data_IF_975412450250
#
_entry.id   IF_975412450250
#
_cell.length_a   1.000
_cell.length_b   1.000
_cell.length_c   1.000
_cell.angle_alpha   90.00
_cell.angle_beta   90.00
_cell.angle_gamma   90.00
#
_symmetry.space_group_name_H-M   'P 1'
#
loop_
_entity.id
_entity.type
_entity.pdbx_description
1 polymer ?
#
# COMPACT_ATOMS: atom_id res chain seq x y z
N UNK A 1 2.10 -31.32 19.10
CA UNK A 1 2.88 -30.98 18.00
C UNK A 1 2.43 -29.51 17.82
N UNK A 2 3.60 -28.57 18.43
CA UNK A 2 3.80 -27.69 18.19
C UNK A 2 3.91 -27.30 16.50
N UNK A 3 2.72 -26.60 15.62
CA UNK A 3 2.99 -26.39 14.18
C UNK A 3 3.79 -25.37 14.10
N UNK A 4 4.95 -24.78 14.48
CA UNK A 4 5.96 -23.87 14.23
C UNK A 4 6.08 -23.77 13.45
N UNK A 5 6.61 -24.84 12.35
CA UNK A 5 7.93 -24.47 11.48
C UNK A 5 6.92 -25.01 10.24
N UNK A 6 7.01 -24.14 9.01
CA UNK A 6 6.56 -24.89 7.86
C UNK A 6 7.84 -25.44 6.67
N UNK A 7 7.88 -26.10 6.02
CA UNK A 7 8.78 -26.24 5.19
C UNK A 7 9.20 -25.05 4.57
N UNK A 8 11.04 -25.18 4.50
CA UNK A 8 11.51 -23.70 3.74
C UNK A 8 10.89 -23.91 2.20
N UNK A 9 11.10 -22.81 2.00
CA UNK A 9 10.82 -21.85 0.52
C UNK A 9 12.64 -22.02 -0.16
N UNK A 10 12.55 -22.90 -0.79
CA UNK A 10 13.84 -22.60 -1.98
C UNK A 10 14.49 -21.23 -2.30
N UNK A 11 15.54 -21.27 -1.99
CA UNK A 11 16.20 -19.81 -2.53
C UNK A 11 16.40 -19.65 -4.17
N UNK A 12 15.42 -18.44 -4.22
CA UNK A 12 15.27 -17.86 -5.70
C UNK A 12 14.01 -18.53 -6.14
N UNK A 13 13.32 -19.03 -5.30
CA UNK A 13 11.86 -19.58 -5.63
C UNK A 13 10.78 -18.07 -6.06
N UNK A 14 9.96 -17.81 -6.59
CA UNK A 14 9.09 -17.14 -7.49
C UNK A 14 8.00 -16.92 -5.92
N UNK A 15 7.58 -16.37 -5.26
CA UNK A 15 6.47 -15.93 -4.42
C UNK A 15 5.51 -15.38 -4.97
N UNK A 16 4.22 -15.95 -5.37
CA UNK A 16 3.02 -14.64 -5.08
C UNK A 16 2.66 -13.85 -3.84
N UNK A 17 2.14 -13.07 -3.96
CA UNK A 17 1.57 -11.99 -2.84
C UNK A 17 2.86 -10.60 -2.81
N UNK A 18 3.86 -10.80 -3.67
CA UNK A 18 4.80 -9.38 -3.43
C UNK A 18 5.04 -8.44 -2.70
N UNK A 19 4.81 -7.50 -1.94
CA UNK A 19 4.84 -6.87 -0.83
C UNK A 19 3.85 -7.51 0.28
N UNK A 20 3.17 -8.04 -0.17
CA UNK A 20 2.05 -8.76 0.98
C UNK A 20 2.67 -10.34 2.15
N UNK A 21 3.37 -10.54 1.35
CA UNK A 21 5.10 -11.51 1.98
C UNK A 21 5.20 -10.57 3.12
N UNK A 22 5.42 -9.59 3.41
CA UNK A 22 6.49 -9.44 4.44
C UNK A 22 5.68 -8.25 5.21
N UNK A 23 4.23 -7.58 4.59
CA UNK A 23 3.60 -7.32 5.51
C UNK A 23 2.30 -8.89 6.36
N UNK A 24 2.36 -9.67 5.83
CA UNK A 24 1.32 -10.81 6.79
C UNK A 24 2.76 -11.26 7.63
N UNK A 25 3.85 -11.64 6.98
CA UNK A 25 5.24 -12.01 8.07
C UNK A 25 5.00 -11.37 9.30
N UNK A 26 5.29 -9.71 8.91
CA UNK A 26 5.62 -8.28 9.96
C UNK A 26 4.35 -8.60 10.91
N UNK A 27 3.12 -9.02 10.38
CA UNK A 27 1.86 -9.17 11.29
C UNK A 27 1.74 -10.33 12.08
N UNK A 28 1.99 -11.22 11.36
CA UNK A 28 1.97 -12.83 11.94
C UNK A 28 2.37 -13.73 11.15
N UNK A 29 3.46 -14.32 11.56
CA UNK A 29 4.07 -15.67 10.98
C UNK A 29 3.43 -16.35 10.43
N UNK A 30 2.29 -17.01 11.11
CA UNK A 30 1.23 -18.19 11.00
C UNK A 30 0.10 -17.69 9.49
N UNK A 31 -0.01 -16.35 9.92
CA UNK A 31 -0.82 -15.66 8.93
C UNK A 31 -0.28 -15.59 7.84
N UNK A 32 0.81 -15.48 7.28
CA UNK A 32 2.16 -15.41 6.10
C UNK A 32 1.61 -16.85 5.63
N UNK A 33 2.45 -18.01 6.50
CA UNK A 33 1.89 -19.01 6.35
C UNK A 33 0.51 -19.77 5.40
N UNK A 34 -0.51 -19.95 6.29
CA UNK A 34 -1.71 -19.88 6.27
C UNK A 34 -2.06 -19.35 4.74
N UNK A 35 -2.00 -17.92 4.46
CA UNK A 35 -2.89 -17.46 3.34
C UNK A 35 -2.13 -17.72 1.99
N UNK A 36 -0.90 -17.62 2.02
CA UNK A 36 -0.10 -17.52 0.79
C UNK A 36 0.60 -18.60 0.80
N UNK A 37 0.30 -19.73 1.30
CA UNK A 37 0.87 -21.13 1.39
C UNK A 37 0.25 -22.61 1.52
N UNK A 38 -0.92 -21.90 1.99
CA UNK A 38 -2.38 -23.10 2.26
C UNK A 38 -3.44 -22.38 1.19
N UNK A 39 -3.50 -21.17 1.02
CA UNK A 39 -4.27 -20.36 0.39
C UNK A 39 -5.58 -20.52 1.29
N UNK A 40 -5.59 -20.36 2.71
CA UNK A 40 -6.74 -20.63 3.56
C UNK A 40 -7.16 -18.96 3.78
N UNK A 41 -8.24 -18.51 2.83
CA UNK A 41 -8.63 -17.24 3.22
C UNK A 41 -10.21 -17.06 3.60
N UNK A 42 -10.57 -15.59 3.81
CA UNK A 42 -11.93 -16.52 3.91
C UNK A 42 -12.71 -16.48 3.04
N UNK A 43 -14.21 -17.07 2.73
CA UNK A 43 -14.93 -16.66 1.71
C UNK A 43 -15.23 -15.44 1.58
N UNK A 44 -15.42 -15.13 0.56
CA UNK A 44 -15.87 -13.47 0.19
C UNK A 44 -17.73 -13.32 0.54
N UNK A 45 -17.39 -12.95 1.73
CA UNK A 45 -19.11 -12.46 1.95
C UNK A 45 -19.85 -11.26 0.74
N UNK A 46 -21.48 -11.54 0.31
CA UNK A 46 -21.95 -10.82 -0.68
C UNK A 46 -22.27 -9.29 0.07
N UNK A 47 -21.24 -8.70 -0.52
CA UNK A 47 -22.18 -7.35 -0.38
C UNK A 47 -22.76 -5.86 -0.98
N UNK A 48 -23.22 -5.00 -0.58
CA UNK A 48 -24.03 -4.11 -1.52
C UNK A 48 -23.55 -3.18 -2.24
N UNK A 49 -22.73 -3.56 -2.90
CA UNK A 49 -21.64 -2.79 -3.98
C UNK A 49 -19.71 -3.20 -3.71
N UNK A 50 -19.09 -2.21 -4.75
CA UNK A 50 -17.78 -2.64 -4.47
C UNK A 50 -17.23 -2.41 -2.77
N UNK A 51 -16.71 -3.84 -2.44
CA UNK A 51 -15.91 -3.68 -1.15
C UNK A 51 -14.52 -2.79 -1.16
N UNK A 52 -14.03 -2.64 -0.06
CA UNK A 52 -12.70 -1.90 0.29
C UNK A 52 -11.69 -1.78 -0.69
N UNK A 53 -11.33 -3.32 -0.88
CA UNK A 53 -10.19 -4.05 -2.40
C UNK A 53 -10.54 -2.96 -3.57
N UNK A 54 -12.04 -3.54 -4.30
CA UNK A 54 -12.42 -2.70 -5.36
C UNK A 54 -12.50 -1.39 -5.62
N UNK A 55 -12.87 -0.60 -4.64
CA UNK A 55 -12.58 0.69 -3.83
C UNK A 55 -11.28 1.30 -4.23
N UNK A 56 -10.35 0.77 -3.39
CA UNK A 56 -8.94 1.07 -3.66
C UNK A 56 -8.20 1.02 -4.99
N UNK A 57 -8.80 -0.62 -6.00
CA UNK A 57 -8.50 -0.61 -6.91
C UNK A 57 -8.42 0.29 -8.18
N UNK A 58 -9.65 0.86 -7.62
CA UNK A 58 -10.40 1.92 -9.01
C UNK A 58 -9.58 3.26 -8.71
N UNK A 59 -9.33 3.41 -6.93
CA UNK A 59 -8.91 5.04 -7.10
C UNK A 59 -7.08 4.67 -7.74
N UNK A 60 -6.68 3.76 -7.25
CA UNK A 60 -5.20 3.83 -7.95
C UNK A 60 -5.33 3.61 -9.79
N UNK A 61 -6.25 3.04 -10.08
CA UNK A 61 -6.81 2.91 -11.82
C UNK A 61 -6.59 4.12 -12.21
N UNK A 62 -7.54 5.11 -11.44
CA UNK A 62 -7.98 6.77 -12.00
C UNK A 62 -7.03 7.63 -11.82
N UNK A 63 -6.03 7.21 -10.70
CA UNK A 63 -4.68 8.36 -10.59
C UNK A 63 -4.05 7.73 -11.72
N UNK A 64 -3.58 6.52 -11.88
CA UNK A 64 -2.67 5.51 -13.49
C UNK A 64 -2.69 6.50 -14.43
N UNK A 65 -4.20 6.78 -14.79
CA UNK A 65 -5.01 7.30 -15.61
C UNK A 65 -4.92 8.79 -15.97
N UNK A 66 -5.02 9.48 -14.74
CA UNK A 66 -5.01 10.63 -15.04
C UNK A 66 -3.72 11.36 -14.65
N UNK A 67 -2.60 11.23 -14.05
CA UNK A 67 -1.70 11.26 -14.08
C UNK A 67 -0.52 10.55 -15.13
N UNK A 68 -0.88 10.21 -16.32
CA UNK A 68 -0.93 10.11 -17.27
C UNK A 68 -0.81 11.01 -18.40
N UNK A 69 -2.27 11.64 -18.00
CA UNK A 69 -2.76 12.82 -19.40
C UNK A 69 -1.49 14.21 -18.69
N UNK A 70 -1.68 14.09 -17.37
CA UNK A 70 -1.25 15.46 -16.94
C UNK A 70 0.18 15.45 -16.81
N UNK A 71 0.79 14.60 -16.46
CA UNK A 71 1.94 13.97 -16.72
C UNK A 71 2.88 14.77 -15.25
N UNK A 72 2.44 15.58 -14.98
CA UNK A 72 3.82 16.99 -13.84
C UNK A 72 2.22 17.91 -13.16
N UNK A 73 2.95 18.83 -12.48
CA UNK A 73 2.12 19.77 -11.68
C UNK A 73 2.11 21.16 -12.09
N UNK A 74 2.55 21.30 -12.76
CA UNK A 74 2.39 22.22 -14.34
C UNK A 74 0.86 22.47 -15.05
N UNK A 75 0.96 21.08 -15.55
CA UNK A 75 -0.12 20.81 -16.35
C UNK A 75 -1.77 20.80 -15.81
N UNK A 76 -1.34 20.34 -14.09
CA UNK A 76 -2.23 20.48 -13.11
C UNK A 76 -2.61 21.64 -13.06
N UNK A 77 -2.33 22.54 -12.67
CA UNK A 77 -2.28 23.91 -12.41
C UNK A 77 -2.76 24.74 -13.78
N UNK A 78 -2.10 24.60 -15.06
CA UNK A 78 -3.01 25.09 -16.28
C UNK A 78 -4.26 24.97 -16.69
N UNK A 79 -5.13 23.77 -15.64
CA UNK A 79 -6.36 23.63 -16.07
C UNK A 79 -7.40 24.30 -15.44
N UNK A 80 -7.74 25.16 -15.52
CA UNK A 80 -9.51 26.11 -14.86
C UNK A 80 -10.45 24.34 -14.29
N UNK A 81 -11.17 25.13 -13.68
CA UNK A 81 -12.06 24.05 -12.84
C UNK A 81 -13.00 23.29 -13.68
N UNK A 82 -13.46 23.37 -14.39
CA UNK A 82 -14.57 23.29 -15.68
C UNK A 82 -13.57 22.20 -16.28
N UNK A 83 -12.38 22.57 -16.68
CA UNK A 83 -11.83 21.66 -17.71
C UNK A 83 -10.77 20.55 -16.70
N UNK A 84 -10.47 20.61 -15.17
CA UNK A 84 -9.84 19.74 -14.71
C UNK A 84 -10.92 18.89 -13.98
N UNK A 85 -12.46 19.20 -13.98
CA UNK A 85 -13.27 18.56 -13.94
C UNK A 85 -13.66 17.34 -14.97
N UNK A 86 -13.89 17.94 -16.28
CA UNK A 86 -14.17 17.09 -17.26
C UNK A 86 -12.97 16.03 -17.44
N UNK A 87 -11.38 16.27 -17.61
CA UNK A 87 -10.46 15.79 -17.48
C UNK A 87 -10.84 14.49 -16.36
N UNK A 88 -10.88 15.24 -14.96
CA UNK A 88 -10.94 13.75 -13.97
C UNK A 88 -12.62 12.91 -14.41
N UNK A 89 -13.33 13.03 -14.10
CA UNK A 89 -14.93 12.62 -15.26
C UNK A 89 -14.74 11.78 -16.28
N UNK A 90 -13.90 12.11 -17.35
CA UNK A 90 -13.41 10.88 -18.20
C UNK A 90 -12.49 10.17 -17.72
N UNK A 91 -11.51 10.12 -16.76
CA UNK A 91 -10.73 9.12 -16.42
C UNK A 91 -11.10 8.09 -15.21
N UNK A 92 -12.34 8.41 -14.56
CA UNK A 92 -13.14 8.30 -13.75
C UNK A 92 -13.82 7.35 -14.34
N UNK A 93 -14.41 8.05 -15.65
CA UNK A 93 -15.65 6.78 -16.42
C UNK A 93 -15.10 5.52 -16.93
N UNK A 94 -13.70 5.59 -17.37
CA UNK A 94 -12.76 4.88 -18.24
C UNK A 94 -12.56 3.26 -16.64
N UNK A 95 -12.09 3.95 -15.82
CA UNK A 95 -11.93 3.64 -14.77
C UNK A 95 -12.73 2.40 -14.35
N UNK A 96 -14.19 3.03 -14.03
CA UNK A 96 -15.66 2.81 -13.73
C UNK A 96 -15.97 1.34 -14.67
N UNK A 97 -16.00 1.72 -16.11
CA UNK A 97 -16.21 1.14 -17.19
C UNK A 97 -15.67 -0.08 -17.03
N UNK A 98 -13.79 0.15 -17.13
CA UNK A 98 -13.40 -1.37 -17.05
C UNK A 98 -13.37 -1.87 -16.15
N UNK A 99 -13.81 -1.71 -14.80
CA UNK A 99 -14.01 -2.73 -13.58
C UNK A 99 -15.32 -3.38 -14.31
N UNK A 100 -16.00 -2.74 -14.63
CA UNK A 100 -17.46 -2.80 -14.78
C UNK A 100 -17.52 -3.91 -16.16
N UNK A 101 -16.71 -3.65 -16.92
CA UNK A 101 -16.31 -4.98 -18.51
C UNK A 101 -16.22 -6.44 -17.61
N UNK A 102 -15.18 -6.37 -16.24
CA UNK A 102 -14.80 -7.68 -15.48
C UNK A 102 -15.45 -8.27 -14.83
N UNK A 103 -16.72 -7.50 -14.68
CA UNK A 103 -17.51 -7.80 -13.32
C UNK A 103 -18.74 -7.52 -13.27
N UNK A 104 -19.76 -8.37 -15.12
CA UNK A 104 -20.73 -7.23 -14.97
C UNK A 104 -21.87 -7.26 -14.60
N UNK A 105 -22.25 -8.80 -13.68
CA UNK A 105 -23.43 -8.81 -13.03
C UNK A 105 -23.10 -8.08 -11.49
N UNK A 106 -21.89 -7.82 -11.21
CA UNK A 106 -21.66 -6.94 -9.79
C UNK A 106 -21.60 -5.28 -10.38
N UNK A 107 -22.16 -4.90 -11.16
CA UNK A 107 -21.95 -3.80 -11.77
C UNK A 107 -23.06 -2.84 -12.54
N UNK A 108 -24.21 -2.63 -11.85
CA UNK A 108 -25.42 -2.24 -12.52
C UNK A 108 -25.07 -0.90 -13.04
N UNK A 109 -25.93 -0.21 -13.82
CA UNK A 109 -25.46 1.12 -14.81
C UNK A 109 -25.59 2.11 -13.40
N UNK A 110 -26.56 2.03 -12.95
CA UNK A 110 -26.74 3.16 -11.74
C UNK A 110 -25.43 2.86 -10.90
N UNK A 111 -25.10 1.80 -10.12
CA UNK A 111 -24.08 2.19 -9.81
C UNK A 111 -22.60 2.31 -10.00
N UNK A 112 -22.35 2.38 -11.45
CA UNK A 112 -21.37 2.55 -11.83
C UNK A 112 -21.65 4.78 -12.30
N UNK A 113 -22.60 4.91 -12.14
CA UNK A 113 -23.29 5.97 -12.27
C UNK A 113 -22.92 7.11 -10.76
N UNK A 114 -23.45 6.11 -9.81
CA UNK A 114 -23.12 6.51 -8.10
C UNK A 114 -21.46 6.88 -7.71
N UNK A 115 -20.62 5.54 -8.49
CA UNK A 115 -19.21 5.62 -8.29
C UNK A 115 -18.46 6.34 -9.08
N UNK A 116 -19.06 6.79 -10.01
CA UNK A 116 -18.43 8.12 -10.99
C UNK A 116 -18.45 8.98 -10.70
N UNK A 117 -19.52 9.31 -9.75
CA UNK A 117 -19.87 10.49 -9.22
C UNK A 117 -19.37 10.91 -7.81
N UNK A 118 -18.91 9.63 -6.85
CA UNK A 118 -18.30 9.53 -6.20
C UNK A 118 -16.62 9.76 -6.07
N UNK A 119 -16.27 8.88 -7.42
CA UNK A 119 -14.75 9.04 -7.52
C UNK A 119 -14.51 10.30 -8.30
N UNK A 120 -15.43 10.76 -8.78
CA UNK A 120 -14.64 12.42 -9.08
C UNK A 120 -14.79 13.42 -7.98
N UNK A 121 -15.55 13.53 -7.09
CA UNK A 121 -15.67 14.48 -5.85
C UNK A 121 -14.04 14.17 -5.04
N UNK A 122 -13.95 12.58 -5.10
CA UNK A 122 -13.03 13.12 -4.08
C UNK A 122 -11.37 12.82 -4.27
N UNK A 123 -11.52 12.75 -6.21
CA UNK A 123 -10.63 12.94 -6.57
C UNK A 123 -9.94 14.45 -7.35
N UNK A 124 -11.23 14.77 -7.10
CA UNK A 124 -11.14 16.45 -7.24
C UNK A 124 -10.39 17.11 -6.18
N UNK A 125 -11.43 16.73 -4.81
CA UNK A 125 -10.73 17.37 -3.63
C UNK A 125 -9.11 16.69 -3.48
N UNK A 126 -8.46 15.18 -3.61
CA UNK A 126 -7.20 15.16 -3.90
C UNK A 126 -6.06 15.86 -4.16
N UNK A 127 -7.12 16.31 -6.06
CA UNK A 127 -5.71 16.93 -6.29
C UNK A 127 -5.55 18.69 -6.17
N UNK A 128 -6.75 19.39 -4.98
CA UNK A 128 -6.33 20.29 -4.49
C UNK A 128 -5.08 19.72 -3.18
N UNK A 129 -4.80 18.91 -3.07
CA UNK A 129 -3.61 18.33 -1.88
C UNK A 129 -2.55 19.12 -3.14
N UNK A 130 -2.50 17.87 -4.36
CA UNK A 130 -1.49 17.64 -5.33
C UNK A 130 -0.84 19.29 -5.96
N UNK A 131 -2.48 19.99 -6.03
CA UNK A 131 -1.88 21.68 -6.16
C UNK A 131 -1.05 22.43 -5.45
N UNK A 132 -1.02 21.60 -3.88
CA UNK A 132 -0.10 22.44 -2.85
C UNK A 132 0.88 21.90 -2.80
N UNK A 133 1.82 20.99 -3.49
CA UNK A 133 3.07 20.90 -3.57
C UNK A 133 3.94 21.47 -4.06
N UNK A 134 5.21 21.27 -3.92
CA UNK A 134 6.28 21.66 -4.71
C UNK A 134 6.43 21.19 -5.65
N UNK A 135 7.03 22.05 -7.20
CA UNK A 135 7.07 21.26 -8.02
C UNK A 135 7.15 19.95 -8.81
N UNK A 136 6.69 19.17 -9.32
CA UNK A 136 7.13 18.13 -9.62
C UNK A 136 6.35 16.98 -11.23
N UNK A 137 7.63 16.18 -11.57
CA UNK A 137 7.07 15.25 -12.67
C UNK A 137 6.83 14.13 -12.52
N UNK A 138 5.84 13.20 -12.86
CA UNK A 138 5.70 12.04 -12.77
C UNK A 138 6.27 11.39 -13.20
N UNK A 139 7.29 10.46 -12.87
CA UNK A 139 8.28 9.58 -13.47
C UNK A 139 7.70 8.65 -14.11
N UNK A 140 7.18 7.67 -13.04
CA UNK A 140 6.55 6.23 -13.27
C UNK A 140 4.70 6.18 -12.78
N UNK A 141 4.22 5.39 -13.12
CA UNK A 141 2.69 5.00 -12.22
C UNK A 141 2.64 3.66 -12.64
N UNK A 142 2.25 2.53 -11.47
CA UNK A 142 1.85 1.50 -11.56
C UNK A 142 2.97 0.76 -12.21
N UNK A 143 4.21 0.71 -11.56
CA UNK A 143 5.25 0.35 -12.19
C UNK A 143 5.83 -1.16 -11.68
N UNK A 144 5.82 -2.45 -12.25
CA UNK A 144 5.96 -3.65 -12.05
C UNK A 144 7.42 -3.70 -11.85
N UNK A 145 7.84 -4.28 -10.49
CA UNK A 145 9.63 -4.10 -10.79
C UNK A 145 9.96 -5.88 -9.99
N UNK A 146 10.74 -6.20 -9.90
CA UNK A 146 10.59 -7.49 -9.96
C UNK A 146 11.91 -7.26 -8.70
N UNK A 147 11.90 -7.18 -7.33
CA UNK A 147 12.69 -7.36 -6.19
C UNK A 147 13.36 -8.69 -5.86
N UNK A 148 14.45 -8.73 -5.39
CA UNK A 148 15.16 -9.57 -4.34
C UNK A 148 15.80 -9.25 -3.24
N UNK A 149 15.21 -9.56 -2.03
CA UNK A 149 15.17 -9.34 -0.80
C UNK A 149 15.15 -10.50 0.28
N UNK A 150 16.45 -10.68 1.11
CA UNK A 150 16.30 -12.50 2.30
C UNK A 150 16.00 -12.92 1.58
N UNK A 151 16.73 -13.81 0.12
CA UNK A 151 16.58 -14.75 -0.29
C UNK A 151 15.34 -14.92 -1.61
N UNK A 152 14.27 -14.11 -0.94
CA UNK A 152 13.21 -14.26 -1.82
C UNK A 152 13.58 -13.51 -2.96
N UNK A 153 12.35 -14.09 -3.97
CA UNK A 153 11.90 -12.95 -5.43
C UNK A 153 10.15 -12.66 -5.44
N UNK A 154 10.20 -11.20 -5.15
CA UNK A 154 9.27 -10.68 -5.37
C UNK A 154 8.51 -9.78 -6.18
N UNK A 155 7.36 -10.05 -7.18
CA UNK A 155 6.84 -9.08 -7.95
C UNK A 155 5.94 -8.25 -7.41
N UNK A 156 6.59 -6.73 -7.29
CA UNK A 156 5.52 -5.83 -7.08
C UNK A 156 5.07 -4.31 -7.49
N UNK A 157 4.40 -3.68 -7.55
CA UNK A 157 3.74 -2.67 -8.25
C UNK A 157 4.04 -1.45 -7.43
N UNK A 158 4.44 -0.46 -7.66
CA UNK A 158 4.91 0.95 -7.48
C UNK A 158 4.12 1.37 -7.78
N UNK A 159 2.43 2.59 -7.19
CA UNK A 159 1.60 3.08 -7.37
C UNK A 159 1.88 4.40 -8.49
N UNK A 160 3.28 5.11 -8.01
CA UNK A 160 3.23 6.37 -8.47
C UNK A 160 5.37 6.84 -7.58
N UNK A 161 5.61 7.10 -8.84
CA UNK A 161 7.24 7.57 -9.00
C UNK A 161 7.12 9.04 -8.87
N UNK A 162 7.37 9.90 -8.75
CA UNK A 162 7.59 11.71 -8.74
C UNK A 162 9.69 12.11 -8.40
N UNK A 163 10.03 12.65 -9.75
CA UNK A 163 10.82 13.32 -9.98
C UNK A 163 10.74 14.83 -8.73
N UNK A 164 10.84 15.09 -7.76
CA UNK A 164 11.28 16.39 -6.92
C UNK A 164 12.27 17.02 -6.87
N UNK A 165 12.49 18.12 -6.86
CA UNK A 165 13.99 18.84 -6.59
C UNK A 165 14.47 19.13 -8.21
N UNK A 166 14.27 19.32 -8.80
CA UNK A 166 14.37 19.69 -10.41
C UNK A 166 15.18 18.20 -10.87
N UNK A 167 16.31 19.23 -12.06
CA UNK A 167 16.92 18.09 -12.82
C UNK A 167 17.86 17.08 -12.24
N UNK A 168 18.50 18.14 -11.12
CA UNK A 168 19.56 17.50 -9.66
C UNK A 168 19.04 16.65 -8.84
N UNK A 169 17.21 16.57 -8.80
CA UNK A 169 16.46 16.01 -7.54
C UNK A 169 16.53 14.63 -7.51
N UNK A 170 15.38 14.67 -6.30
CA UNK A 170 15.35 13.28 -5.86
C UNK A 170 14.51 12.71 -6.45
N UNK A 171 13.87 11.13 -6.15
CA UNK A 171 12.67 10.63 -6.36
C UNK A 171 11.62 10.27 -4.99
N UNK A 172 10.72 11.00 -5.09
CA UNK A 172 9.60 10.23 -4.41
C UNK A 172 8.60 9.12 -4.50
N UNK A 173 8.65 8.28 -3.93
CA UNK A 173 7.38 7.19 -3.77
C UNK A 173 6.50 7.55 -3.02
N UNK A 174 5.40 7.35 -3.76
CA UNK A 174 4.32 7.93 -2.79
C UNK A 174 2.97 6.34 -3.19
N UNK A 175 2.62 6.34 -2.44
CA UNK A 175 1.70 4.45 -2.22
C UNK A 175 0.29 5.28 -1.48
N UNK A 176 -0.83 4.93 -2.88
CA UNK A 176 -2.40 5.23 -2.44
C UNK A 176 -2.98 4.71 -1.47
N UNK A 177 -3.68 5.15 -0.51
CA UNK A 177 -4.30 4.25 0.38
C UNK A 177 -6.15 5.09 0.54
N UNK A 178 -6.55 4.38 1.02
CA UNK A 178 -8.10 4.77 1.02
C UNK A 178 -8.50 5.45 2.59
N UNK A 179 -7.61 4.13 3.62
CA UNK A 179 -7.63 4.43 4.97
C UNK A 179 -6.31 4.86 5.53
N UNK A 180 -6.88 4.81 6.91
CA UNK A 180 -5.78 5.79 7.68
C UNK A 180 -3.98 5.13 7.19
N UNK A 181 -3.00 6.20 7.31
CA UNK A 181 -1.99 5.62 6.84
C UNK A 181 -1.12 7.10 7.35
N UNK A 182 0.46 6.18 8.19
CA UNK A 182 1.08 7.42 8.72
C UNK A 182 2.23 6.51 8.58
N UNK A 183 3.93 7.37 8.39
CA UNK A 183 4.99 7.18 8.49
C UNK A 183 5.65 6.49 9.61
N UNK A 184 4.74 6.31 10.88
CA UNK A 184 4.96 5.49 12.06
C UNK A 184 4.88 3.88 11.55
N UNK A 185 3.97 3.74 10.63
CA UNK A 185 3.56 2.53 10.69
C UNK A 185 4.99 1.44 9.47
N UNK A 186 6.03 2.36 9.30
CA UNK A 186 7.20 1.90 8.30
C UNK A 186 7.91 1.70 9.02
N UNK A 187 7.95 2.28 10.72
CA UNK A 187 9.35 1.63 12.06
C UNK A 187 8.80 0.56 12.81
N UNK A 188 10.27 0.61 13.54
CA UNK A 188 10.57 -1.09 14.33
C UNK A 188 10.59 -2.19 13.77
N UNK A 189 10.89 -3.17 14.14
CA UNK A 189 11.50 -4.78 13.64
C UNK A 189 10.45 -5.60 12.98
N UNK A 190 9.04 -4.74 13.58
CA UNK A 190 8.02 -5.30 12.80
C UNK A 190 6.80 -4.67 11.82
N UNK A 191 7.35 -3.75 11.44
CA UNK A 191 6.76 -2.78 10.71
C UNK A 191 4.82 -2.98 10.25
N UNK A 192 4.19 -2.28 10.60
CA UNK A 192 3.00 -2.20 9.87
C UNK A 192 2.54 -2.30 8.19
N UNK A 193 3.43 -1.75 7.63
CA UNK A 193 3.45 -1.39 6.32
C UNK A 193 4.69 -0.92 5.29
N UNK A 194 5.09 -2.42 5.25
CA UNK A 194 6.90 -2.35 5.12
C UNK A 194 6.72 -2.24 3.33
N UNK A 195 6.05 -2.19 2.57
CA UNK A 195 5.47 -1.64 1.19
C UNK A 195 6.73 -0.47 0.62
N UNK A 196 6.32 0.74 1.52
CA UNK A 196 7.24 1.70 0.61
C UNK A 196 8.47 1.77 1.49
N UNK A 197 8.98 0.93 2.86
CA UNK A 197 10.30 0.83 3.33
C UNK A 197 11.13 -0.45 1.91
N UNK A 198 10.21 -1.36 1.63
CA UNK A 198 10.91 -2.20 0.36
C UNK A 198 10.81 -1.26 -1.13
N UNK A 199 10.01 -0.27 -1.30
CA UNK A 199 10.31 0.17 -2.66
C UNK A 199 11.56 0.96 -2.47
N UNK A 200 11.89 1.47 -1.48
CA UNK A 200 12.69 2.65 -0.85
C UNK A 200 14.59 1.72 -1.13
N UNK A 201 14.48 0.12 -0.45
CA UNK A 201 15.40 -0.53 -0.67
C UNK A 201 15.50 -0.69 -1.87
N UNK A 202 14.99 -1.01 -2.31
CA UNK A 202 15.18 -1.54 -3.94
C UNK A 202 14.90 -0.51 -5.55
N UNK A 203 14.99 0.69 -5.18
CA UNK A 203 14.71 1.85 -6.21
C UNK A 203 15.50 2.55 -5.88
N UNK A 204 16.46 2.94 -7.17
CA UNK A 204 17.42 3.57 -7.31
C UNK A 204 16.83 5.53 -6.83
N UNK A 205 17.96 6.35 -6.65
CA UNK A 205 17.65 7.72 -5.94
C UNK A 205 16.11 7.77 -5.59
N UNK A 206 16.14 6.99 -4.71
CA UNK A 206 14.55 7.27 -3.68
C UNK A 206 15.01 8.01 -2.47
N UNK A 207 14.51 9.49 -2.32
CA UNK A 207 14.91 10.29 -1.44
C UNK A 207 13.66 10.53 -0.36
N UNK A 208 12.40 10.49 -0.96
CA UNK A 208 11.46 10.41 -0.29
C UNK A 208 10.15 8.98 0.12
N UNK A 209 10.07 9.01 0.70
CA UNK A 209 8.65 7.87 0.84
C UNK A 209 7.07 9.18 1.45
N UNK A 210 6.39 8.42 1.07
CA UNK A 210 5.24 9.66 1.18
C UNK A 210 3.98 8.10 0.94
N UNK A 211 2.46 8.09 2.18
CA UNK A 211 1.57 7.93 1.78
C UNK A 211 0.18 9.03 1.28
N UNK A 212 -0.15 8.53 0.05
CA UNK A 212 -1.51 9.58 -0.36
C UNK A 212 -2.43 9.50 0.48
N UNK A 213 -2.91 9.65 1.50
CA UNK A 213 -4.60 9.43 2.08
C UNK A 213 -5.42 10.15 1.25
N UNK A 214 -6.19 8.91 -0.09
CA UNK A 214 -7.25 9.51 -0.43
C UNK A 214 -8.25 9.30 0.09
N UNK A 215 -8.51 9.95 1.31
CA UNK A 215 -10.15 9.63 1.99
C UNK A 215 -10.90 11.01 2.49
N UNK A 216 -12.82 11.13 1.89
CA UNK A 216 -13.22 12.46 2.23
C UNK A 216 -12.87 12.90 3.31
N UNK A 217 -12.59 14.19 3.52
CA UNK A 217 -12.66 15.19 4.63
C UNK A 217 -11.13 14.29 5.76
N UNK A 218 -10.62 13.66 5.04
CA UNK A 218 -9.23 13.17 6.17
C UNK A 218 -7.87 13.46 4.80
N UNK A 219 -7.84 14.08 3.82
CA UNK A 219 -7.23 14.02 2.73
C UNK A 219 -5.57 14.58 3.28
N UNK A 220 -4.75 13.78 3.16
CA UNK A 220 -3.55 14.19 3.59
C UNK A 220 -2.14 13.46 2.83
N UNK A 221 -1.20 14.24 2.66
CA UNK A 221 0.33 13.54 2.18
C UNK A 221 0.92 13.71 2.99
N UNK A 222 1.84 12.46 3.64
CA UNK A 222 2.35 12.18 4.83
C UNK A 222 3.19 11.16 4.34
N UNK A 223 4.58 11.77 5.08
CA UNK A 223 5.78 10.90 4.68
C UNK A 223 7.08 11.48 5.27
N UNK A 224 8.32 10.65 4.83
CA UNK A 224 9.50 10.98 5.39
C UNK A 224 10.61 11.21 3.88
N UNK A 225 11.29 12.36 4.30
CA UNK A 225 12.35 12.92 3.38
C UNK A 225 13.62 12.92 4.00
N UNK A 226 14.58 12.92 2.66
CA UNK A 226 15.73 13.19 2.80
C UNK A 226 15.92 14.64 3.59
N UNK A 227 16.90 15.16 4.08
CA UNK A 227 16.91 16.17 4.61
C UNK A 227 17.47 16.80 3.63
N UNK A 228 18.45 16.35 2.93
CA UNK A 228 19.11 16.76 1.59
C UNK A 228 17.85 17.32 0.09
N UNK A 229 16.80 16.35 0.27
CA UNK A 229 16.02 16.76 -0.49
C UNK A 229 15.28 18.09 -0.83
N UNK A 230 15.69 18.95 0.41
CA UNK A 230 14.94 19.87 0.63
C UNK A 230 13.60 19.99 0.60
N UNK A 231 13.05 21.47 0.36
CA UNK A 231 11.59 21.09 1.23
C UNK A 231 10.56 21.22 0.00
N UNK A 232 10.02 19.39 0.10
CA UNK A 232 9.38 18.62 -0.92
C UNK A 232 7.66 18.86 -0.19
N UNK A 233 7.67 19.70 1.16
CA UNK A 233 6.45 19.24 2.08
C UNK A 233 5.75 18.00 2.47
N UNK A 234 7.10 17.29 2.72
CA UNK A 234 7.42 16.11 4.12
C UNK A 234 8.28 16.59 5.49
N UNK A 235 7.98 15.80 6.15
CA UNK A 235 9.07 15.68 7.63
C UNK A 235 9.91 15.37 6.73
N UNK A 236 11.22 15.45 6.75
CA UNK A 236 12.97 15.55 7.10
C UNK A 236 12.70 14.27 8.05
N UNK A 237 14.04 13.55 7.36
CA UNK A 237 14.56 12.35 8.29
C UNK A 237 15.07 12.96 9.22
N UNK A 238 14.99 12.71 10.62
CA UNK A 238 15.99 12.84 11.56
C UNK A 238 17.61 12.21 11.73
N UNK A 239 17.71 11.17 11.10
CA UNK A 239 18.40 10.36 10.74
C UNK A 239 19.44 10.50 9.62
N UNK A 240 20.19 10.31 8.95
CA UNK A 240 20.99 10.17 7.38
C UNK A 240 19.94 9.50 6.49
N UNK A 241 20.04 9.49 5.59
CA UNK A 241 18.87 8.96 4.63
C UNK A 241 19.44 7.49 4.03
N UNK A 242 20.21 7.21 4.04
CA UNK A 242 21.37 6.23 4.07
C UNK A 242 21.05 5.11 4.91
N UNK A 243 21.59 5.78 6.49
CA UNK A 243 21.02 5.18 7.62
C UNK A 243 19.94 4.39 7.96
N UNK A 244 18.85 5.43 7.13
CA UNK A 244 17.20 5.34 7.15
C UNK A 244 17.09 3.78 6.69
N UNK A 245 17.41 4.11 4.99
CA UNK A 245 17.25 2.69 4.07
C UNK A 245 18.31 1.67 4.74
N UNK A 246 19.45 1.34 5.25
CA UNK A 246 19.88 0.58 5.59
C UNK A 246 19.66 -0.46 7.00
N UNK A 247 18.59 0.91 7.66
CA UNK A 247 17.83 0.12 8.70
C UNK A 247 16.37 -0.65 7.94
N UNK A 248 15.76 0.01 7.03
CA UNK A 248 14.55 -0.75 6.60
C UNK A 248 15.26 -2.44 5.61
N UNK A 249 16.31 -2.36 5.13
CA UNK A 249 17.11 -3.20 4.48
C UNK A 249 17.16 -4.55 5.28
N UNK A 250 17.65 -3.74 6.62
CA UNK A 250 17.96 -5.16 7.77
C UNK A 250 16.82 -5.84 7.77
N UNK A 251 15.18 -4.49 8.67
CA UNK A 251 14.08 -5.02 8.99
C UNK A 251 13.59 -6.08 7.97
N UNK A 252 13.69 -5.50 6.63
CA UNK A 252 12.95 -6.54 5.69
C UNK A 252 13.88 -7.79 4.98
N UNK A 253 15.20 -7.97 5.13
CA UNK A 253 15.83 -8.94 4.90
C UNK A 253 15.45 -10.24 6.21
N UNK A 254 15.15 -9.73 7.54
CA UNK A 254 14.93 -10.41 8.67
C UNK A 254 13.51 -11.62 8.32
N UNK A 255 12.37 -10.51 7.52
CA UNK A 255 10.85 -11.17 7.74
C UNK A 255 11.27 -12.01 6.73
N UNK A 256 11.78 -11.37 5.17
CA UNK A 256 11.71 -12.29 3.95
C UNK A 256 12.64 -13.44 4.35
N UNK A 257 13.74 -13.87 5.33
CA UNK A 257 14.43 -14.58 5.93
C UNK A 257 13.71 -15.55 6.75
N UNK A 258 12.75 -14.97 7.54
CA UNK A 258 11.53 -16.12 8.41
C UNK A 258 10.22 -16.58 8.02
N UNK A 259 10.17 -15.87 6.87
CA UNK A 259 9.11 -16.24 5.70
C UNK A 259 9.88 -17.87 4.90
N UNK A 260 10.87 -17.51 4.43
CA UNK A 260 11.94 -18.50 3.62
C UNK A 260 12.24 -19.82 4.14
N UNK A 261 12.75 -19.67 5.83
CA UNK A 261 12.71 -20.64 6.32
C UNK A 261 11.74 -21.43 7.40
N UNK A 262 10.15 -20.89 6.82
CA UNK A 262 9.59 -21.51 7.23
C UNK A 262 8.54 -21.35 8.73
N UNK A 263 9.11 -19.91 9.05
CA UNK A 263 8.29 -19.69 10.13
C UNK A 263 7.08 -19.82 10.12
N UNK A 264 6.05 -20.09 11.03
CA UNK A 264 4.77 -20.05 11.11
C UNK A 264 4.35 -20.17 12.33
N UNK A 265 5.18 -19.05 13.38
CA UNK A 265 3.94 -19.62 14.72
C UNK A 265 3.37 -18.36 14.84
N UNK A 266 2.25 -18.84 15.74
CA UNK A 266 1.55 -17.99 16.29
C UNK A 266 1.75 -16.56 17.26
N UNK A 267 2.25 -15.76 16.17
CA UNK A 267 2.86 -14.51 16.83
C UNK A 267 2.23 -13.62 16.43
N UNK A 268 1.09 -12.65 16.45
CA UNK A 268 0.61 -11.63 15.87
C UNK A 268 1.61 -10.30 17.12
N UNK A 269 2.06 -9.74 16.05
CA UNK A 269 3.04 -8.40 16.52
C UNK A 269 2.45 -7.90 17.87
N UNK A 270 1.09 -7.50 17.57
CA UNK A 270 0.07 -6.97 18.74
C UNK A 270 -1.23 -7.62 19.19
N UNK A 271 -1.85 -7.90 19.66
CA UNK A 271 -3.66 -7.95 19.87
C UNK A 271 -4.51 -8.10 18.51
N UNK A 272 -4.54 -6.57 18.69
CA UNK A 272 -5.57 -6.27 17.61
C UNK A 272 -5.26 -6.40 16.07
N UNK A 273 -3.99 -7.39 15.90
CA UNK A 273 -3.90 -8.22 14.46
C UNK A 273 -5.22 -8.92 14.10
N UNK A 274 -4.94 -9.73 15.59
CA UNK A 274 -6.66 -10.82 15.32
C UNK A 274 -7.63 -10.47 14.84
N UNK A 275 -8.12 -8.96 15.88
CA UNK A 275 -9.54 -8.26 14.91
C UNK A 275 -9.98 -8.49 13.79
N UNK A 276 -9.02 -8.40 12.63
CA UNK A 276 -8.83 -8.43 11.25
C UNK A 276 -8.50 -10.02 10.90
N UNK A 277 -8.45 -10.91 11.67
CA UNK A 277 -7.64 -12.06 11.15
C UNK A 277 -8.65 -13.26 10.78
N UNK A 278 -8.94 -13.64 9.98
CA UNK A 278 -10.26 -15.07 9.79
C UNK A 278 -9.42 -16.29 10.18
N UNK A 279 -8.36 -16.06 10.25
CA UNK A 279 -7.68 -17.65 11.21
C UNK A 279 -7.91 -18.13 11.97
N UNK A 280 -8.65 -17.24 13.11
CA UNK A 280 -8.48 -17.00 14.82
C UNK A 280 -9.15 -18.86 14.90
N UNK A 281 -9.56 -19.87 14.17
CA UNK A 281 -10.55 -20.72 14.32
C UNK A 281 -8.98 -22.20 14.13
N UNK A 282 -8.67 -21.59 12.85
CA UNK A 282 -7.64 -22.56 12.21
C UNK A 282 -6.20 -22.26 12.80
N UNK A 283 -5.44 -21.27 13.63
CA UNK A 283 -4.50 -20.91 14.57
C UNK A 283 -4.86 -21.61 15.81
N UNK A 284 -6.22 -21.66 16.42
CA UNK A 284 -6.48 -21.97 17.59
C UNK A 284 -5.71 -21.46 18.96
N UNK A 285 -5.11 -19.79 18.35
CA UNK A 285 -4.58 -18.50 20.06
C UNK A 285 -5.43 -18.80 20.60
N UNK A 286 -6.70 -18.98 20.98
CA UNK A 286 -7.76 -18.81 21.98
C UNK A 286 -7.65 -20.44 23.10
N UNK A 287 -7.52 -21.34 22.34
CA UNK A 287 -6.93 -22.54 23.18
C UNK A 287 -5.47 -22.41 23.74
N UNK A 288 -4.47 -21.95 22.83
CA UNK A 288 -3.12 -21.42 23.19
C UNK A 288 -3.01 -21.03 24.59
N UNK A 289 -3.29 -19.51 24.35
CA UNK A 289 -3.57 -18.47 25.16
C UNK A 289 -4.29 -18.70 27.03
N UNK A 290 -5.07 -19.74 26.99
CA UNK A 290 -6.29 -19.71 28.04
C UNK A 290 -7.01 -18.50 27.72
N UNK A 291 -8.07 -18.53 28.92
CA UNK A 291 -8.99 -16.92 29.36
C UNK A 291 -8.45 -16.09 29.25
N UNK A 292 -6.84 -15.88 29.60
CA UNK A 292 -6.36 -14.76 29.76
C UNK A 292 -6.13 -13.40 27.93
N UNK A 293 -6.49 -14.04 26.92
CA UNK A 293 -6.53 -13.52 26.09
C UNK A 293 -8.10 -12.80 25.85
N UNK A 294 -8.35 -12.18 26.80
CA UNK A 294 -9.88 -11.81 26.73
C UNK A 294 -9.43 -10.46 25.61
N UNK A 295 -10.56 -10.49 24.21
CA UNK A 295 -10.91 -9.72 23.09
C UNK A 295 -10.68 -8.46 24.46
N UNK A 296 -9.70 -7.60 24.56
CA UNK A 296 -10.17 -5.49 25.21
C UNK A 296 -10.63 -5.21 23.51
N UNK A 297 -12.27 -5.68 23.39
CA UNK A 297 -13.25 -5.01 22.71
C UNK A 297 -12.92 -3.46 23.16
N UNK A 298 -12.45 -2.81 21.93
CA UNK A 298 -12.59 -1.72 22.08
C UNK A 298 -14.00 -0.83 22.12
N UNK A 299 -14.42 -0.50 23.78
CA UNK A 299 -14.72 0.47 24.01
C UNK A 299 -14.84 1.52 23.10
N UNK A 300 -15.60 1.81 22.21
CA UNK A 300 -16.09 2.88 21.64
C UNK A 300 -17.31 3.59 22.08
#
# INVERSE_FOLDING_TARGET
>A
LEDVTAPPVEAGAAIKGGARVLELQSACPFRAFAELRLSATALDEPDLGPDALARGSLLHKVMELLWGELGDQAALLALDEAALRACVQRHVQAAVEAEALKHRSLWPLRLQALEVTRLTELTLEWLEVERQRPPFVVEARELQQAIAIGGLHLSVKIDRIDRVGGEAGGKLVIDYKTGKAAPAQWAGERPEAPQLPLYAVSSEQVSALAFAQVRAGEMAMSGLADAAAGDIGLKAAEQDWGEVVLDYRRVLEVLAAGFREGEAAVDPRKPAVCGSCSLTMLCRIHEQAGEGFALEEAEG
#
